data_IF_713905746451
#
_entry.id   IF_713905746451
#
_cell.length_a   1.000
_cell.length_b   1.000
_cell.length_c   1.000
_cell.angle_alpha   90.00
_cell.angle_beta   90.00
_cell.angle_gamma   90.00
#
_symmetry.space_group_name_H-M   'P 1'
#
loop_
_entity.id
_entity.type
_entity.pdbx_description
1 polymer ?
#
# COMPACT_ATOMS: atom_id res chain seq x y z
N UNK A 1 51.44 4.13 -13.61
CA UNK A 1 51.39 3.26 -12.68
C UNK A 1 51.57 1.89 -13.02
N UNK A 2 52.86 1.34 -12.67
CA UNK A 2 53.42 -0.14 -13.51
C UNK A 2 52.36 -1.47 -12.59
N UNK A 3 52.03 -2.66 -14.02
CA UNK A 3 51.67 -3.69 -12.67
C UNK A 3 52.49 -4.30 -11.48
N UNK A 4 53.35 -4.38 -11.56
CA UNK A 4 54.57 -3.95 -10.37
C UNK A 4 54.24 -3.67 -9.18
N UNK A 5 53.72 -2.34 -9.04
CA UNK A 5 53.36 -1.51 -7.85
C UNK A 5 51.47 -1.90 -7.53
N UNK A 6 50.61 -2.17 -8.21
CA UNK A 6 49.68 -2.81 -8.46
C UNK A 6 49.68 -4.00 -7.01
N UNK A 7 50.44 -5.41 -7.85
CA UNK A 7 50.87 -6.39 -6.83
C UNK A 7 51.56 -6.05 -5.55
N UNK A 8 52.47 -5.55 -5.38
CA UNK A 8 53.00 -4.72 -4.14
C UNK A 8 52.14 -4.28 -3.56
N UNK A 9 50.85 -3.05 -4.01
CA UNK A 9 50.30 -2.42 -2.71
C UNK A 9 48.96 -3.89 -2.82
N UNK A 10 48.62 -4.81 -3.69
CA UNK A 10 47.75 -5.67 -3.27
C UNK A 10 48.32 -6.95 -1.70
N UNK A 11 49.32 -7.21 -1.85
CA UNK A 11 50.10 -7.73 -1.18
C UNK A 11 50.33 -6.95 0.62
N UNK A 12 50.17 -5.46 0.59
CA UNK A 12 50.23 -4.92 1.50
C UNK A 12 49.13 -4.75 2.01
N UNK A 13 47.63 -4.36 1.13
CA UNK A 13 46.66 -4.19 2.24
C UNK A 13 45.88 -4.75 1.30
N UNK A 14 45.35 -6.10 1.51
CA UNK A 14 44.19 -7.10 0.72
C UNK A 14 43.07 -6.66 0.78
N UNK A 15 42.70 -6.08 2.45
CA UNK A 15 41.01 -5.17 2.44
C UNK A 15 40.63 -4.41 1.36
N UNK A 16 41.99 -3.61 0.69
CA UNK A 16 41.36 -2.78 -0.07
C UNK A 16 41.07 -3.06 -1.33
N UNK A 17 41.79 -4.44 -2.13
CA UNK A 17 41.42 -4.51 -3.50
C UNK A 17 40.44 -5.73 -3.41
N UNK A 18 39.66 -6.13 -2.75
CA UNK A 18 38.23 -7.08 -2.79
C UNK A 18 37.76 -7.41 -1.16
N UNK A 19 36.32 -7.86 -1.13
CA UNK A 19 36.11 -8.26 -0.42
C UNK A 19 36.49 -9.68 0.34
N UNK A 20 36.43 -10.01 1.34
CA UNK A 20 37.44 -11.18 2.09
C UNK A 20 36.89 -12.65 1.77
N UNK A 21 37.16 -13.46 1.62
CA UNK A 21 36.75 -15.29 1.17
C UNK A 21 35.79 -15.46 1.54
N UNK A 22 35.81 -14.89 3.16
CA UNK A 22 34.29 -14.54 4.07
C UNK A 22 33.59 -14.14 3.64
N UNK A 23 33.75 -12.77 3.46
CA UNK A 23 32.41 -12.31 2.67
C UNK A 23 31.64 -12.88 1.65
N UNK A 24 32.54 -13.48 0.82
CA UNK A 24 31.85 -13.85 -0.36
C UNK A 24 31.30 -15.09 -0.39
N UNK A 25 31.57 -15.83 0.91
CA UNK A 25 30.79 -17.14 1.01
C UNK A 25 29.41 -16.70 1.70
N UNK A 26 29.61 -16.04 2.82
CA UNK A 26 28.26 -14.97 3.64
C UNK A 26 27.53 -14.58 1.93
N UNK A 27 28.23 -13.70 1.06
CA UNK A 27 27.40 -13.58 0.26
C UNK A 27 26.57 -15.00 -0.75
N UNK A 28 27.26 -15.60 -1.41
CA UNK A 28 26.98 -16.79 -1.91
C UNK A 28 25.99 -17.33 -1.14
N UNK A 29 25.98 -17.07 0.35
CA UNK A 29 24.77 -18.18 1.53
C UNK A 29 23.73 -17.15 1.53
N UNK A 30 23.65 -16.29 1.28
CA UNK A 30 22.60 -15.24 1.17
C UNK A 30 21.97 -15.40 0.22
N UNK A 31 22.53 -15.08 -0.86
CA UNK A 31 22.05 -15.43 -2.29
C UNK A 31 21.27 -16.71 -2.33
N UNK A 32 21.85 -17.83 -1.89
CA UNK A 32 21.42 -19.23 -1.85
C UNK A 32 19.99 -19.05 -1.17
N UNK A 33 19.96 -18.67 -0.13
CA UNK A 33 18.98 -18.97 1.16
C UNK A 33 17.72 -17.86 0.55
N UNK A 34 18.02 -16.13 -0.83
CA UNK A 34 17.19 -16.01 -0.93
C UNK A 34 16.59 -16.76 -1.82
N UNK A 35 17.35 -17.14 -3.27
CA UNK A 35 16.68 -18.15 -3.93
C UNK A 35 15.78 -19.56 -3.19
N UNK A 36 16.69 -19.67 -2.59
CA UNK A 36 15.45 -20.63 -1.98
C UNK A 36 13.89 -20.66 -1.67
N UNK A 37 14.21 -19.40 -0.50
CA UNK A 37 13.08 -18.77 -0.40
C UNK A 37 12.29 -18.21 -1.22
N UNK A 38 13.06 -17.17 -2.77
CA UNK A 38 12.21 -16.99 -3.86
C UNK A 38 11.10 -17.70 -4.52
N UNK A 39 11.88 -19.37 -4.63
CA UNK A 39 11.73 -20.38 -5.40
C UNK A 39 10.64 -21.07 -4.65
N UNK A 40 10.54 -21.01 -3.49
CA UNK A 40 9.64 -21.82 -2.56
C UNK A 40 8.29 -20.62 -2.49
N UNK A 41 8.44 -19.39 -2.56
CA UNK A 41 7.28 -18.23 -2.49
C UNK A 41 6.70 -18.95 -4.19
N UNK A 42 7.20 -18.56 -5.17
CA UNK A 42 7.05 -19.10 -6.72
C UNK A 42 6.20 -20.20 -6.69
N UNK A 43 7.03 -21.18 -5.82
CA UNK A 43 6.13 -22.92 -5.69
C UNK A 43 4.58 -22.22 -4.89
N UNK A 44 4.83 -22.14 -3.66
CA UNK A 44 3.46 -21.35 -2.69
C UNK A 44 2.28 -20.98 -3.30
N UNK A 45 3.02 -19.36 -4.21
CA UNK A 45 2.10 -19.16 -5.04
C UNK A 45 1.61 -19.89 -6.38
N UNK A 46 2.00 -20.68 -6.58
CA UNK A 46 1.76 -21.39 -7.79
C UNK A 46 2.08 -20.67 -9.64
N UNK A 47 2.92 -20.37 -9.32
CA UNK A 47 3.43 -19.34 -10.16
C UNK A 47 3.44 -20.36 -11.44
N UNK A 48 3.04 -20.17 -12.89
CA UNK A 48 3.28 -20.73 -13.82
C UNK A 48 2.84 -20.13 -15.02
N UNK A 49 3.90 -19.70 -16.35
CA UNK A 49 3.89 -19.75 -17.31
C UNK A 49 2.51 -19.90 -18.45
N UNK A 50 1.88 -20.52 -17.84
CA UNK A 50 0.28 -20.76 -18.41
C UNK A 50 -0.91 -19.66 -17.59
N UNK A 51 -0.49 -19.48 -16.18
CA UNK A 51 -1.22 -18.40 -15.68
C UNK A 51 -0.89 -17.40 -15.81
N UNK A 52 0.09 -16.84 -16.07
CA UNK A 52 0.48 -15.43 -16.48
C UNK A 52 -0.26 -15.03 -17.81
N UNK A 53 0.22 -15.98 -18.66
CA UNK A 53 -0.10 -15.97 -20.29
C UNK A 53 -1.88 -15.82 -20.26
N UNK A 54 -2.77 -16.50 -19.32
CA UNK A 54 -3.79 -16.81 -19.73
C UNK A 54 -4.94 -15.29 -18.62
N UNK A 55 -4.13 -15.32 -17.94
CA UNK A 55 -4.52 -13.59 -17.34
C UNK A 55 -3.99 -12.65 -17.92
N UNK A 56 -2.86 -12.50 -19.05
CA UNK A 56 -2.52 -11.22 -19.81
C UNK A 56 -3.84 -11.08 -20.99
N UNK A 57 -3.80 -12.82 -21.42
CA UNK A 57 -5.34 -12.81 -22.65
C UNK A 57 -6.40 -12.47 -22.19
N UNK A 58 -7.04 -12.08 -20.71
CA UNK A 58 -7.74 -12.26 -20.14
C UNK A 58 -8.05 -10.41 -20.01
N UNK A 59 -7.14 -9.92 -19.77
CA UNK A 59 -7.05 -8.38 -19.83
C UNK A 59 -7.18 -7.74 -21.18
N UNK A 60 -6.35 -8.49 -22.10
CA UNK A 60 -6.52 -8.01 -23.50
C UNK A 60 -8.40 -8.04 -23.58
N UNK A 61 -8.75 -9.23 -23.65
CA UNK A 61 -9.95 -9.05 -23.84
C UNK A 61 -11.14 -8.18 -22.83
N UNK A 62 -10.72 -7.69 -21.85
CA UNK A 62 -11.79 -6.61 -20.93
C UNK A 62 -11.19 -5.60 -21.84
N UNK A 63 -10.24 -4.89 -21.90
CA UNK A 63 -9.66 -3.84 -22.52
C UNK A 63 -10.75 -3.44 -23.96
N UNK A 64 -10.42 -4.91 -24.96
CA UNK A 64 -11.06 -4.68 -26.08
C UNK A 64 -12.55 -4.38 -25.89
N UNK A 65 -13.47 -5.35 -24.97
CA UNK A 65 -14.76 -5.31 -24.65
C UNK A 65 -14.67 -3.95 -24.06
N UNK A 66 -14.22 -2.92 -23.69
CA UNK A 66 -14.15 -1.77 -23.23
C UNK A 66 -14.30 -0.62 -24.01
N UNK A 67 -13.90 -0.57 -25.20
CA UNK A 67 -13.95 0.07 -26.58
C UNK A 67 -14.77 -0.35 -27.98
N UNK A 68 -15.76 -0.03 -28.33
CA UNK A 68 -16.32 1.29 -28.25
C UNK A 68 -17.46 1.51 -26.55
N UNK A 69 -17.38 1.90 -25.50
CA UNK A 69 -18.37 1.83 -24.68
C UNK A 69 -19.64 2.07 -25.30
N UNK A 70 -20.93 1.19 -25.52
CA UNK A 70 -22.43 1.29 -25.39
C UNK A 70 -23.04 1.52 -24.29
N UNK A 71 -22.87 2.83 -23.55
CA UNK A 71 -23.64 2.97 -22.07
C UNK A 71 -25.51 2.54 -22.42
N UNK A 72 -26.02 2.60 -24.18
CA UNK A 72 -27.29 2.08 -24.26
C UNK A 72 -27.82 3.17 -23.63
N UNK A 73 -29.23 2.49 -22.81
CA UNK A 73 -30.05 2.83 -21.62
C UNK A 73 -29.58 3.44 -20.39
N UNK A 74 -28.19 3.23 -19.89
CA UNK A 74 -27.73 3.24 -18.39
C UNK A 74 -27.28 4.20 -18.40
N UNK A 75 -27.17 5.49 -19.29
CA UNK A 75 -26.76 6.59 -19.21
C UNK A 75 -27.20 7.32 -17.72
N UNK A 76 -28.45 7.45 -17.21
CA UNK A 76 -28.89 7.60 -15.99
C UNK A 76 -28.09 7.12 -15.00
N UNK A 77 -28.25 6.25 -14.84
CA UNK A 77 -27.92 5.19 -13.91
C UNK A 77 -25.97 5.34 -13.45
N UNK A 78 -25.30 5.01 -14.58
CA UNK A 78 -23.62 5.46 -14.79
C UNK A 78 -23.32 6.71 -14.00
N UNK A 79 -24.41 8.22 -14.63
CA UNK A 79 -24.50 9.61 -13.70
C UNK A 79 -24.65 9.24 -12.68
N UNK A 80 -26.00 8.57 -11.98
CA UNK A 80 -26.20 8.14 -10.76
C UNK A 80 -25.20 7.61 -9.91
N UNK A 81 -24.62 6.63 -10.10
CA UNK A 81 -23.12 6.13 -9.87
C UNK A 81 -22.23 7.28 -9.40
N UNK A 82 -21.84 7.71 -10.56
CA UNK A 82 -21.00 8.96 -10.63
C UNK A 82 -21.07 9.82 -9.23
N UNK A 83 -22.42 10.10 -9.42
CA UNK A 83 -22.62 11.48 -8.22
C UNK A 83 -23.08 10.81 -6.79
N UNK A 84 -23.54 9.41 -6.72
CA UNK A 84 -23.25 8.87 -5.49
C UNK A 84 -21.65 8.78 -5.11
N UNK A 85 -21.18 8.10 -5.53
CA UNK A 85 -19.27 7.95 -5.56
C UNK A 85 -18.77 9.81 -5.46
N UNK A 86 -18.92 10.62 -5.75
CA UNK A 86 -18.95 12.05 -5.45
C UNK A 86 -19.54 12.76 -4.12
N UNK A 87 -21.03 12.10 -3.87
CA UNK A 87 -21.45 12.58 -2.48
C UNK A 87 -20.93 11.67 -1.48
N UNK A 88 -20.35 10.42 -2.02
CA UNK A 88 -19.67 9.52 -0.55
C UNK A 88 -18.50 10.30 0.11
N UNK A 89 -17.50 10.93 -0.77
CA UNK A 89 -16.35 11.42 -0.50
C UNK A 89 -16.77 12.76 -0.37
N UNK A 90 -17.49 13.10 -0.56
CA UNK A 90 -17.80 14.98 -0.10
C UNK A 90 -18.60 14.86 1.30
N UNK A 91 -19.72 13.62 1.59
CA UNK A 91 -20.25 13.22 2.55
C UNK A 91 -19.54 12.82 4.01
N UNK A 92 -18.68 11.50 3.49
CA UNK A 92 -17.24 11.12 4.31
C UNK A 92 -16.13 12.36 5.03
N UNK A 93 -15.84 12.97 4.29
CA UNK A 93 -15.01 14.06 4.51
C UNK A 93 -15.64 15.46 5.06
N UNK A 94 -16.62 15.53 4.55
CA UNK A 94 -17.44 17.16 5.78
C UNK A 94 -17.53 16.09 7.27
N UNK A 95 -18.35 15.44 7.65
CA UNK A 95 -18.26 14.83 8.79
C UNK A 95 -16.85 14.55 9.26
N UNK A 96 -15.74 14.04 8.34
CA UNK A 96 -14.77 13.94 9.46
C UNK A 96 -14.23 15.67 9.60
N UNK A 97 -13.96 16.63 8.70
CA UNK A 97 -13.77 17.80 9.06
C UNK A 97 -14.82 18.11 10.40
N UNK A 98 -15.85 18.24 10.39
CA UNK A 98 -16.76 18.59 11.64
C UNK A 98 -16.12 17.92 13.38
N UNK A 99 -15.78 16.39 13.13
CA UNK A 99 -15.23 15.75 14.27
C UNK A 99 -13.76 16.21 14.39
N UNK A 100 -13.37 16.60 13.59
CA UNK A 100 -11.70 16.50 13.61
C UNK A 100 -11.64 17.86 13.86
N UNK A 101 -12.17 18.90 13.86
CA UNK A 101 -11.84 20.46 13.89
C UNK A 101 -11.81 20.09 15.99
N UNK A 102 -12.87 20.10 16.38
CA UNK A 102 -12.73 19.76 17.96
C UNK A 102 -11.55 19.28 18.77
N UNK A 103 -11.45 17.99 18.03
CA UNK A 103 -10.23 17.03 18.65
C UNK A 103 -8.96 17.55 18.15
N UNK A 104 -9.14 18.57 17.02
CA UNK A 104 -7.74 18.58 16.55
C UNK A 104 -7.27 20.15 17.54
N UNK A 105 -8.31 21.13 18.10
CA UNK A 105 -8.10 21.56 18.86
C UNK A 105 -7.60 21.53 20.11
N UNK A 106 -8.16 20.08 20.76
CA UNK A 106 -8.03 19.33 21.63
C UNK A 106 -6.50 18.48 22.32
N UNK A 107 -5.79 18.40 20.31
CA UNK A 107 -4.75 18.20 20.54
C UNK A 107 -3.97 18.92 20.38
N UNK A 108 -3.93 20.25 20.35
CA UNK A 108 -2.82 21.64 19.88
C UNK A 108 -2.40 21.79 21.74
N UNK A 109 -0.89 22.05 20.98
CA UNK A 109 -0.28 22.51 22.42
C UNK A 109 -0.65 23.65 23.06
N UNK A 110 -1.04 24.54 22.15
CA UNK A 110 -1.45 25.50 22.84
C UNK A 110 -2.74 25.66 23.96
N UNK A 111 -3.96 24.88 23.60
CA UNK A 111 -5.05 24.64 24.09
C UNK A 111 -4.97 23.97 25.18
N UNK A 112 -4.60 22.52 24.90
CA UNK A 112 -4.18 21.45 26.13
C UNK A 112 -2.70 20.91 26.66
N UNK A 113 -2.53 21.65 27.99
CA UNK A 113 -1.53 21.43 28.47
C UNK A 113 -0.79 19.95 28.82
N UNK A 114 -1.63 18.86 28.95
CA UNK A 114 -1.31 17.74 29.34
C UNK A 114 -0.87 16.88 28.48
N UNK A 115 0.54 16.71 28.53
CA UNK A 115 1.60 15.93 27.33
C UNK A 115 0.23 14.62 27.17
N UNK A 116 0.04 13.52 28.40
CA UNK A 116 -0.69 12.41 27.73
C UNK A 116 -2.09 12.40 27.28
N UNK A 117 -2.72 13.51 27.43
CA UNK A 117 -4.30 13.75 26.25
C UNK A 117 -3.33 13.88 25.22
N UNK A 118 -2.88 14.76 24.90
CA UNK A 118 -2.11 14.53 23.56
C UNK A 118 -1.41 13.46 22.96
N UNK A 119 -1.03 13.09 23.10
CA UNK A 119 -0.35 11.68 22.61
C UNK A 119 -1.13 10.66 22.96
N UNK A 120 -2.55 10.13 23.67
CA UNK A 120 -3.27 9.17 23.27
C UNK A 120 -3.91 9.55 21.99
N UNK A 121 -4.35 11.30 22.21
CA UNK A 121 -5.68 11.34 21.15
C UNK A 121 -4.52 11.37 20.01
N UNK A 122 -3.26 11.62 19.58
CA UNK A 122 -2.43 11.76 18.02
C UNK A 122 -2.75 10.23 17.91
N UNK A 123 -2.24 9.42 18.94
CA UNK A 123 -2.12 8.05 18.84
C UNK A 123 -3.18 7.14 18.33
N UNK A 124 -4.21 7.69 18.44
CA UNK A 124 -5.71 6.88 18.36
C UNK A 124 -5.93 7.19 16.89
N UNK A 125 -5.58 8.78 16.50
CA UNK A 125 -5.61 9.08 15.16
C UNK A 125 -4.77 8.63 14.21
N UNK A 126 -3.40 8.18 14.41
CA UNK A 126 -2.41 7.48 13.54
C UNK A 126 -2.69 5.84 13.63
N UNK A 127 -3.31 5.94 14.68
CA UNK A 127 -4.05 3.99 14.24
C UNK A 127 -5.64 4.24 13.49
N UNK A 128 -6.07 4.81 13.51
CA UNK A 128 -7.34 4.57 12.76
C UNK A 128 -7.27 4.66 11.22
N UNK A 129 -5.83 5.66 10.92
CA UNK A 129 -5.36 5.93 9.61
C UNK A 129 -4.24 5.09 9.34
N UNK A 130 -4.01 3.84 10.49
CA UNK A 130 -3.18 3.25 10.08
C UNK A 130 -3.76 2.02 9.49
N UNK A 131 -5.38 1.68 10.19
CA UNK A 131 -5.52 0.56 9.07
C UNK A 131 -6.50 1.20 7.38
N UNK A 132 -6.27 0.37 6.59
CA UNK A 132 -6.52 0.32 5.04
C UNK A 132 -8.35 0.80 5.24
N UNK A 133 -8.40 1.51 4.36
CA UNK A 133 -9.93 1.72 3.78
C UNK A 133 -10.50 0.98 3.77
N UNK A 134 -10.32 -0.30 2.76
CA UNK A 134 -11.08 -1.46 2.36
C UNK A 134 -11.55 -2.37 3.72
N UNK A 135 -10.86 -2.34 4.87
CA UNK A 135 -10.84 -3.06 5.66
C UNK A 135 -12.15 -2.34 7.03
N UNK A 136 -11.95 -1.13 6.80
CA UNK A 136 -13.44 0.10 7.67
C UNK A 136 -14.31 -0.25 6.50
N UNK A 137 -14.38 -0.03 4.63
CA UNK A 137 -15.49 -0.52 4.20
C UNK A 137 -15.52 -1.63 4.44
N UNK A 138 -15.39 -2.91 4.38
CA UNK A 138 -15.55 -4.49 4.94
C UNK A 138 -16.26 -4.52 6.17
N UNK A 139 -15.76 -3.74 7.36
CA UNK A 139 -16.65 -4.03 8.65
C UNK A 139 -17.78 -3.27 8.26
N UNK A 140 -17.89 -1.79 7.84
CA UNK A 140 -19.29 -1.04 7.52
C UNK A 140 -20.28 -1.73 6.85
N UNK A 141 -19.76 -2.43 5.97
CA UNK A 141 -20.81 -3.21 4.96
C UNK A 141 -21.25 -4.34 5.75
N UNK A 142 -20.39 -4.78 6.39
CA UNK A 142 -20.88 -5.69 7.56
C UNK A 142 -21.84 -5.27 8.97
N UNK A 143 -21.93 -4.09 9.37
CA UNK A 143 -22.31 -3.50 10.38
C UNK A 143 -23.90 -2.79 10.47
N UNK A 144 -23.63 -2.59 8.62
CA UNK A 144 -24.83 -1.00 8.13
C UNK A 144 -25.38 -1.87 6.40
N UNK A 145 -24.88 -2.58 6.45
CA UNK A 145 -25.80 -3.53 4.99
C UNK A 145 -24.64 -3.17 3.57
N UNK A 146 -24.66 -3.50 2.37
CA UNK A 146 -24.13 -2.88 0.98
C UNK A 146 -24.75 -1.92 0.73
N UNK A 147 -23.77 -0.74 0.40
CA UNK A 147 -24.36 0.50 0.06
C UNK A 147 -23.55 1.92 0.26
N UNK A 148 -24.30 3.21 -0.14
CA UNK A 148 -23.61 4.43 -0.31
C UNK A 148 -22.96 5.02 1.01
N UNK A 149 -24.02 4.39 2.17
CA UNK A 149 -23.33 4.36 3.54
C UNK A 149 -22.45 3.95 4.41
N UNK A 150 -21.99 2.51 3.27
CA UNK A 150 -20.78 1.79 4.11
C UNK A 150 -19.76 3.10 3.90
N UNK A 151 -19.68 3.11 2.24
CA UNK A 151 -18.55 4.03 2.18
C UNK A 151 -18.45 5.28 2.42
N UNK A 152 -19.31 6.15 2.65
CA UNK A 152 -19.11 7.12 3.62
C UNK A 152 -18.71 7.03 4.83
N UNK A 153 -19.10 5.65 5.33
CA UNK A 153 -18.72 5.67 6.88
C UNK A 153 -17.03 4.96 7.13
N UNK A 154 -16.95 4.41 5.72
CA UNK A 154 -15.26 4.24 5.59
C UNK A 154 -14.72 5.49 5.72
N UNK A 155 -15.19 6.16 4.59
CA UNK A 155 -14.15 7.62 4.66
C UNK A 155 -13.67 8.37 5.42
N UNK A 156 -15.03 8.74 6.29
CA UNK A 156 -15.06 9.12 7.69
C UNK A 156 -14.46 8.71 8.44
N UNK A 157 -13.69 7.78 8.62
CA UNK A 157 -12.77 6.70 9.71
C UNK A 157 -11.49 6.81 9.15
N UNK A 158 -11.83 6.71 7.69
CA UNK A 158 -9.88 6.54 7.42
C UNK A 158 -9.43 8.10 6.62
N UNK A 159 -10.02 9.24 6.68
CA UNK A 159 -9.35 10.45 6.49
C UNK A 159 -9.98 11.44 7.18
#
# INVERSE_FOLDING_TARGET
MSESSITTWRARMPAAFGPGPFQLGLRFLGLALFLVWFIGTLWYFDFSPTRLWNGLSGLGKILVLMIPPSPGELWVEILKGLAESVAMAFLGTFLAALVAIPLGFMGARNVVTTTLLRFSLRRVFDGMRGVDQLIWALAFVRAVGLGPLAGVLAIFVSD
#
